data_IF_678521700749
#
_entry.id   IF_678521700749
#
_cell.length_a   1.000
_cell.length_b   1.000
_cell.length_c   1.000
_cell.angle_alpha   90.00
_cell.angle_beta   90.00
_cell.angle_gamma   90.00
#
_symmetry.space_group_name_H-M   'P 1'
#
loop_
_entity.id
_entity.type
_entity.pdbx_description
1 polymer ?
#
# COMPACT_ATOMS: atom_id res chain seq x y z
N UNK A 1 7.42 2.58 27.26
CA UNK A 1 7.53 3.60 25.61
C UNK A 1 7.16 2.38 24.99
N UNK A 2 7.95 1.28 24.68
CA UNK A 2 7.82 0.47 23.43
C UNK A 2 6.27 -0.14 23.42
N UNK A 3 6.23 -0.66 24.15
CA UNK A 3 4.78 -1.60 24.63
C UNK A 3 3.93 -0.80 24.18
N UNK A 4 3.50 0.43 24.67
CA UNK A 4 2.45 1.92 24.09
C UNK A 4 2.51 1.41 22.27
N UNK A 5 3.37 2.13 21.84
CA UNK A 5 3.68 1.95 20.67
C UNK A 5 2.96 0.85 19.75
N UNK A 6 3.12 -0.67 20.42
CA UNK A 6 2.84 -1.68 19.61
C UNK A 6 1.67 -1.91 20.12
N UNK A 7 0.82 -1.69 20.45
CA UNK A 7 -0.35 -1.94 21.18
C UNK A 7 -1.47 -0.82 20.17
N UNK A 8 -0.79 0.25 19.63
CA UNK A 8 -1.51 1.60 19.35
C UNK A 8 -1.36 0.70 17.68
N UNK A 9 -0.01 0.27 17.02
CA UNK A 9 0.08 -0.62 15.60
C UNK A 9 -0.75 -1.49 15.41
N UNK A 10 -1.10 -2.35 16.29
CA UNK A 10 -2.03 -3.60 16.81
C UNK A 10 -3.52 -3.24 16.65
N UNK A 11 -3.95 -2.27 17.03
CA UNK A 11 -5.07 -1.33 16.98
C UNK A 11 -5.00 -0.70 15.77
N UNK A 12 -4.72 -0.01 15.25
CA UNK A 12 -4.25 0.24 13.77
C UNK A 12 -4.76 -0.73 12.63
N UNK A 13 -3.82 -1.53 12.66
CA UNK A 13 -3.83 -2.49 11.83
C UNK A 13 -5.43 -3.72 11.93
N UNK A 14 -6.13 -3.74 13.02
CA UNK A 14 -7.31 -4.40 13.42
C UNK A 14 -8.50 -3.68 12.79
N UNK A 15 -8.28 -2.32 12.79
CA UNK A 15 -8.96 -1.06 12.46
C UNK A 15 -9.31 -1.31 10.43
N UNK A 16 -7.85 -1.34 10.13
CA UNK A 16 -7.80 -1.55 8.58
C UNK A 16 -8.55 -2.74 8.41
N UNK A 17 -8.20 -3.76 9.27
CA UNK A 17 -8.65 -5.09 8.47
C UNK A 17 -10.54 -5.16 8.44
N UNK A 18 -11.06 -4.24 8.72
CA UNK A 18 -12.41 -3.89 8.75
C UNK A 18 -13.08 -2.68 7.66
N UNK A 19 -11.51 -2.45 7.57
CA UNK A 19 -12.27 -1.01 6.21
C UNK A 19 -12.31 -1.08 5.38
N UNK A 20 -13.42 -1.58 4.39
CA UNK A 20 -13.30 -2.00 3.15
C UNK A 20 -12.65 -1.55 2.08
N UNK A 21 -13.03 0.20 2.41
CA UNK A 21 -12.32 1.06 1.26
C UNK A 21 -10.70 1.01 1.44
N UNK A 22 -9.81 0.18 2.51
CA UNK A 22 -8.60 0.25 2.69
C UNK A 22 -8.10 -1.25 2.15
N UNK A 23 -9.21 -2.19 1.72
CA UNK A 23 -9.18 -3.09 1.47
C UNK A 23 -9.02 -3.12 0.04
N UNK A 24 -10.07 -2.37 -0.30
CA UNK A 24 -10.10 -2.47 -2.05
C UNK A 24 -8.95 -1.15 -2.78
N UNK A 25 -8.75 -0.12 -1.63
CA UNK A 25 -7.30 0.40 -2.35
C UNK A 25 -5.80 -0.56 -2.15
N UNK A 26 -5.74 -1.40 -1.05
CA UNK A 26 -4.96 -2.38 -0.90
C UNK A 26 -5.29 -3.53 -1.60
N UNK A 27 -6.04 -4.09 -1.72
CA UNK A 27 -6.03 -5.40 -2.84
C UNK A 27 -6.46 -5.22 -4.10
N UNK A 28 -7.46 -4.48 -4.13
CA UNK A 28 -8.10 -4.37 -5.77
C UNK A 28 -7.55 -3.12 -6.69
N UNK A 29 -7.70 -2.39 -6.41
CA UNK A 29 -7.22 -1.11 -7.04
C UNK A 29 -5.05 -1.57 -7.47
N UNK A 30 -4.18 -2.21 -6.64
CA UNK A 30 -3.24 -2.99 -7.32
C UNK A 30 -2.79 -4.16 -8.48
N UNK A 31 -4.51 -4.70 -8.14
CA UNK A 31 -4.48 -6.11 -9.44
C UNK A 31 -5.29 -5.15 -10.54
N UNK A 32 -6.00 -4.40 -10.44
CA UNK A 32 -6.64 -3.79 -11.62
C UNK A 32 -5.65 -3.49 -12.51
N UNK A 33 -4.98 -2.75 -11.76
CA UNK A 33 -3.90 -1.64 -12.43
C UNK A 33 -2.91 -2.38 -12.92
N UNK A 34 -2.44 -3.73 -12.36
CA UNK A 34 -1.43 -4.49 -12.91
C UNK A 34 -2.28 -5.43 -14.07
N UNK A 35 -3.45 -5.78 -14.07
CA UNK A 35 -3.83 -6.19 -15.77
C UNK A 35 -4.42 -5.29 -16.27
N UNK A 36 -4.52 -3.89 -16.08
CA UNK A 36 -4.48 -2.91 -17.38
C UNK A 36 -3.27 -2.85 -17.88
N UNK A 37 -1.97 -2.44 -16.87
CA UNK A 37 -0.82 -2.58 -17.20
C UNK A 37 -0.28 -3.91 -18.47
N UNK A 38 -0.66 -5.32 -17.98
CA UNK A 38 -0.30 -6.39 -18.42
C UNK A 38 -1.27 -5.97 -20.59
N UNK A 39 -2.36 -5.76 -19.78
CA UNK A 39 -3.04 -5.75 -21.28
C UNK A 39 -2.64 -4.88 -22.10
N UNK A 40 -2.25 -3.55 -21.56
CA UNK A 40 -1.56 -2.35 -22.57
C UNK A 40 -0.74 -3.00 -23.38
N UNK A 41 0.50 -3.48 -22.50
CA UNK A 41 1.66 -4.03 -23.49
C UNK A 41 1.55 -5.41 -24.20
N UNK A 42 0.42 -5.86 -23.76
CA UNK A 42 -0.20 -7.42 -24.79
C UNK A 42 0.02 -6.81 -26.04
N UNK A 43 -0.95 -5.75 -26.51
CA UNK A 43 -1.21 -5.51 -27.36
C UNK A 43 -0.10 -4.97 -28.43
N UNK A 44 1.22 -4.93 -28.26
CA UNK A 44 2.23 -4.81 -28.71
C UNK A 44 3.05 -5.44 -29.25
N UNK A 45 3.13 -5.29 -30.31
CA UNK A 45 3.69 -6.01 -31.63
C UNK A 45 5.06 -6.94 -31.04
N UNK A 46 5.18 -8.19 -30.72
CA UNK A 46 6.40 -9.10 -30.43
C UNK A 46 7.75 -9.19 -30.76
N UNK A 47 7.95 -8.76 -31.79
CA UNK A 47 9.30 -7.84 -31.96
C UNK A 47 10.01 -6.75 -31.41
N UNK A 48 8.45 -5.83 -30.89
CA UNK A 48 8.84 -4.61 -29.98
C UNK A 48 9.47 -4.49 -28.94
N UNK A 49 9.31 -5.81 -27.82
CA UNK A 49 9.99 -5.86 -26.73
C UNK A 49 11.08 -5.82 -26.63
N UNK A 50 11.86 -4.62 -26.60
CA UNK A 50 13.45 -3.97 -26.55
C UNK A 50 13.40 -4.30 -24.95
N UNK A 51 14.92 -4.30 -24.49
CA UNK A 51 14.87 -3.52 -23.23
C UNK A 51 14.74 -2.53 -23.03
N UNK A 52 14.44 -1.51 -23.66
CA UNK A 52 13.36 -0.68 -22.55
C UNK A 52 12.51 -0.31 -22.67
N UNK A 53 11.57 -1.60 -23.23
CA UNK A 53 9.92 -1.57 -22.91
C UNK A 53 10.05 -2.36 -21.45
N UNK A 54 10.88 -3.29 -20.80
CA UNK A 54 10.84 -3.93 -20.27
C UNK A 54 11.74 -3.10 -18.70
N UNK A 55 12.29 -2.35 -19.10
CA UNK A 55 12.36 -1.60 -17.67
C UNK A 55 11.30 -0.31 -17.84
N UNK A 56 10.99 0.20 -18.88
CA UNK A 56 9.37 0.88 -18.27
C UNK A 56 8.30 0.23 -17.54
N UNK A 57 8.21 -1.47 -17.65
CA UNK A 57 6.94 -1.59 -16.74
C UNK A 57 7.91 -2.10 -15.66
N UNK A 58 8.91 -2.35 -15.22
CA UNK A 58 9.42 -2.24 -14.16
C UNK A 58 9.38 -0.72 -13.38
N UNK A 59 9.53 0.33 -14.36
CA UNK A 59 9.21 1.50 -13.50
C UNK A 59 8.17 1.91 -13.26
N UNK A 60 7.05 1.04 -14.15
CA UNK A 60 5.72 1.43 -13.79
C UNK A 60 5.02 1.06 -12.41
N UNK A 61 5.74 -0.53 -12.77
CA UNK A 61 5.08 -1.36 -11.05
C UNK A 61 5.55 -0.73 -10.02
N UNK A 62 6.66 -0.36 -10.08
CA UNK A 62 7.68 0.61 -8.75
C UNK A 62 6.88 1.95 -8.17
N UNK A 63 6.26 2.77 -9.42
CA UNK A 63 5.43 3.69 -9.65
C UNK A 63 4.34 3.59 -8.83
N UNK A 64 3.80 2.76 -9.32
CA UNK A 64 2.37 1.84 -8.65
C UNK A 64 2.21 1.61 -7.55
N UNK A 65 3.25 0.58 -6.98
CA UNK A 65 3.89 0.78 -5.71
C UNK A 65 3.61 1.93 -4.49
N UNK A 66 4.94 2.64 -5.32
CA UNK A 66 4.99 3.72 -4.29
C UNK A 66 3.61 4.89 -3.91
N UNK A 67 2.59 5.01 -5.07
CA UNK A 67 1.80 6.20 -5.35
C UNK A 67 0.77 5.47 -4.51
N UNK A 68 0.14 4.00 -4.40
CA UNK A 68 -0.73 3.55 -3.93
C UNK A 68 -0.36 3.11 -2.22
N UNK A 69 0.93 2.92 -1.70
CA UNK A 69 0.97 2.71 -0.47
C UNK A 69 1.57 4.15 0.06
N UNK A 70 1.66 5.56 -0.62
CA UNK A 70 1.12 6.87 -0.19
C UNK A 70 -0.38 7.33 0.06
N UNK A 71 -1.30 6.84 -1.23
CA UNK A 71 -2.94 6.85 -1.13
C UNK A 71 -3.26 6.63 0.05
N UNK A 72 -2.82 5.11 0.52
CA UNK A 72 -3.07 4.45 1.49
C UNK A 72 -2.48 4.94 2.91
N UNK A 73 -1.67 5.60 2.90
CA UNK A 73 -0.72 6.31 4.52
C UNK A 73 -2.00 7.59 4.23
N UNK A 74 -2.03 8.19 3.18
CA UNK A 74 -3.44 10.02 3.04
C UNK A 74 -4.68 9.59 3.23
N UNK A 75 -5.47 8.26 3.20
CA UNK A 75 -6.38 7.89 3.22
C UNK A 75 -6.84 7.62 4.67
N UNK A 76 -5.76 6.49 5.53
CA UNK A 76 -5.55 6.54 6.79
C UNK A 76 -5.63 8.28 7.38
N UNK A 77 -4.73 9.27 7.50
CA UNK A 77 -4.58 10.54 7.57
C UNK A 77 -5.87 11.13 7.63
N UNK A 78 -6.66 10.53 6.29
CA UNK A 78 -7.93 11.64 6.43
C UNK A 78 -9.05 11.26 7.42
N UNK A 79 -8.77 9.72 7.60
CA UNK A 79 -10.07 8.78 8.04
C UNK A 79 -9.69 9.42 9.54
N UNK A 80 -8.48 9.32 9.70
CA UNK A 80 -8.10 9.90 11.47
C UNK A 80 -8.71 11.30 11.52
N UNK A 81 -8.26 12.10 11.12
CA UNK A 81 -8.91 13.32 11.10
C UNK A 81 -10.58 13.54 11.78
N UNK A 82 -11.00 12.96 10.24
CA UNK A 82 -12.59 12.40 10.00
C UNK A 82 -13.31 12.30 11.74
N UNK A 83 -12.67 10.68 11.76
CA UNK A 83 -12.81 10.64 13.09
C UNK A 83 -12.65 10.89 14.27
N UNK A 84 -11.84 11.95 14.39
CA UNK A 84 -11.25 12.53 16.11
C UNK A 84 -10.68 11.63 16.18
N UNK A 85 -10.07 9.85 16.32
CA UNK A 85 -9.84 9.33 16.81
C UNK A 85 -8.74 9.55 17.26
N UNK A 86 -7.67 10.31 16.70
CA UNK A 86 -6.51 10.90 17.37
C UNK A 86 -6.36 12.24 18.41
N UNK A 87 -7.57 12.89 18.37
CA UNK A 87 -7.22 14.07 19.40
C UNK A 87 -8.23 13.15 20.29
N UNK A 88 -9.15 11.69 20.38
CA UNK A 88 -9.44 11.62 21.70
C UNK A 88 -8.13 10.77 22.09
N UNK A 89 -6.86 10.34 21.47
CA UNK A 89 -5.87 9.90 22.27
C UNK A 89 -5.22 11.01 23.19
N UNK A 90 -5.19 12.27 22.51
CA UNK A 90 -4.45 13.35 23.21
C UNK A 90 -4.98 13.58 24.78
N UNK A 91 -6.02 12.91 25.05
CA UNK A 91 -6.53 13.60 26.23
C UNK A 91 -6.32 11.85 27.32
N UNK A 92 -5.46 10.69 26.58
CA UNK A 92 -5.17 10.10 27.74
C UNK A 92 -3.08 10.11 28.01
N UNK A 93 -3.03 9.68 29.06
CA UNK A 93 -1.54 9.66 29.15
C UNK A 93 -0.62 8.86 28.35
N UNK A 94 -0.59 9.40 27.56
CA UNK A 94 0.34 8.39 26.22
C UNK A 94 1.15 9.69 25.40
N UNK A 95 2.18 9.85 25.21
CA UNK A 95 3.30 10.92 23.92
C UNK A 95 2.50 11.35 23.50
N UNK A 96 2.78 12.23 21.96
CA UNK A 96 2.41 12.44 20.93
C UNK A 96 3.13 11.41 19.74
N UNK A 97 4.59 11.62 20.42
CA UNK A 97 5.44 10.88 19.95
C UNK A 97 5.07 9.08 19.44
N UNK A 98 5.06 8.22 20.76
CA UNK A 98 4.29 7.43 20.98
C UNK A 98 2.90 7.15 20.31
N UNK A 99 2.19 7.73 19.83
CA UNK A 99 0.97 7.96 18.78
C UNK A 99 1.36 7.49 17.45
N UNK A 100 2.78 8.67 16.88
CA UNK A 100 2.76 8.82 15.43
C UNK A 100 3.48 7.54 15.51
N UNK A 101 4.71 6.99 16.49
CA UNK A 101 5.33 5.69 16.26
C UNK A 101 4.48 4.82 15.75
N UNK A 102 3.31 4.48 16.51
CA UNK A 102 2.53 3.24 16.51
C UNK A 102 1.80 3.49 14.96
N UNK A 103 1.31 4.51 14.50
CA UNK A 103 0.74 4.87 13.18
C UNK A 103 1.49 4.20 12.15
N UNK A 104 2.91 4.90 12.80
CA UNK A 104 4.06 4.80 11.51
C UNK A 104 4.58 3.30 11.03
N UNK A 105 4.27 2.75 12.02
CA UNK A 105 4.55 1.17 12.47
C UNK A 105 3.46 -0.18 11.98
N UNK A 106 2.52 0.58 12.06
CA UNK A 106 1.49 0.05 11.56
C UNK A 106 1.00 0.20 10.28
N UNK A 107 0.99 1.27 9.68
CA UNK A 107 0.58 1.28 8.46
C UNK A 107 1.63 1.52 7.31
N UNK A 108 3.32 1.16 7.51
CA UNK A 108 5.00 0.92 7.17
C UNK A 108 4.18 -0.63 7.37
N UNK A 109 3.93 -1.12 7.80
CA UNK A 109 3.74 -3.00 8.08
C UNK A 109 3.24 -3.14 7.08
N UNK A 110 1.71 -2.36 6.74
CA UNK A 110 0.84 -2.85 5.39
C UNK A 110 1.24 -2.38 3.96
N UNK A 111 2.00 -1.26 4.14
CA UNK A 111 2.71 -0.91 2.63
C UNK A 111 3.58 -1.70 2.72
N UNK A 112 4.65 -2.32 3.56
CA UNK A 112 5.18 -3.69 2.94
C UNK A 112 4.73 -4.89 2.79
N UNK A 113 3.96 -5.28 3.34
CA UNK A 113 2.87 -6.59 2.97
C UNK A 113 2.08 -6.43 1.24
N UNK A 114 1.75 -5.08 1.14
CA UNK A 114 0.67 -4.68 0.08
C UNK A 114 1.66 -4.80 -1.47
N UNK A 115 3.78 -3.88 -1.17
CA UNK A 115 4.60 -3.84 -1.99
C UNK A 115 4.95 -5.28 -2.06
N UNK A 116 4.95 -6.25 -1.38
CA UNK A 116 5.68 -7.76 -1.56
C UNK A 116 4.63 -8.61 -2.22
N UNK A 117 3.50 -8.10 -1.94
CA UNK A 117 2.00 -9.33 -2.83
C UNK A 117 2.56 -8.53 -4.81
N UNK A 118 2.28 -7.30 -4.31
CA UNK A 118 2.17 -6.78 -5.68
C UNK A 118 3.25 -6.89 -6.48
N UNK A 119 4.60 -6.96 -6.36
CA UNK A 119 5.68 -7.47 -6.52
C UNK A 119 5.63 -9.04 -7.85
N UNK A 120 4.99 -9.88 -6.66
CA UNK A 120 4.83 -11.58 -6.30
C UNK A 120 4.00 -11.58 -7.74
N UNK A 121 3.27 -11.27 -7.64
CA UNK A 121 1.57 -10.92 -8.60
C UNK A 121 2.35 -10.95 -10.25
N UNK A 122 2.82 -9.32 -10.07
CA UNK A 122 3.79 -8.36 -11.24
C UNK A 122 4.36 -9.50 -11.83
N UNK A 123 5.47 -10.44 -11.16
CA UNK A 123 6.37 -11.45 -11.70
C UNK A 123 5.65 -12.42 -12.49
N UNK A 124 4.38 -13.26 -11.68
CA UNK A 124 4.03 -14.37 -11.85
C UNK A 124 3.23 -13.52 -13.35
N UNK A 125 2.61 -12.63 -13.26
CA UNK A 125 2.48 -11.87 -14.17
C UNK A 125 2.29 -11.49 -15.99
N UNK A 126 3.95 -10.91 -15.67
CA UNK A 126 4.88 -10.43 -16.90
C UNK A 126 5.74 -11.91 -17.08
N UNK A 127 6.12 -12.53 -16.14
CA UNK A 127 7.08 -13.65 -16.26
C UNK A 127 6.37 -14.95 -17.66
N UNK A 128 4.75 -14.71 -17.70
CA UNK A 128 4.15 -15.71 -18.93
C UNK A 128 4.22 -14.38 -20.44
N UNK A 129 4.83 -13.45 -20.19
CA UNK A 129 5.10 -12.85 -21.57
C UNK A 129 6.49 -13.78 -22.10
N UNK A 130 6.39 -14.39 -23.52
CA UNK A 130 8.03 -14.46 -23.26
C UNK A 130 8.00 -13.79 -24.98
#
# INVERSE_FOLDING_TARGET
MLRKIYYIALRNLWQARKDYGLILESIFFPLGTLVIVKYSFSQMEESSYTLEAREMILGLIALQIYFQTYLMGALVLVRERVRGTMERMFTYPVRKVEILGGYLLGFSFLGILQAIYVLVFSYFLFNEIK
#
